data_IF_443560320107
#
_entry.id   IF_443560320107
#
_cell.length_a   1.000
_cell.length_b   1.000
_cell.length_c   1.000
_cell.angle_alpha   90.00
_cell.angle_beta   90.00
_cell.angle_gamma   90.00
#
_symmetry.space_group_name_H-M   'P 1'
#
loop_
_entity.id
_entity.type
_entity.pdbx_description
1 polymer ?
#
# COMPACT_ATOMS: atom_id res chain seq x y z
N UNK A 1 112.96 59.73 120.28
CA UNK A 1 113.16 59.41 121.38
C UNK A 1 114.02 60.54 121.59
N UNK A 2 113.34 62.57 121.29
CA UNK A 2 113.90 63.20 121.77
C UNK A 2 113.09 64.11 122.56
N UNK A 3 111.72 64.12 122.05
CA UNK A 3 110.27 64.81 122.30
C UNK A 3 110.34 64.14 124.15
N UNK A 4 110.89 63.27 124.64
CA UNK A 4 110.67 62.59 126.15
C UNK A 4 112.16 63.73 126.75
N UNK A 5 112.95 63.97 126.24
CA UNK A 5 113.51 64.77 127.40
C UNK A 5 113.80 66.15 127.39
N UNK A 6 112.57 67.40 127.01
CA UNK A 6 112.09 68.55 127.28
C UNK A 6 111.33 68.77 128.56
N UNK A 7 111.23 67.58 129.69
CA UNK A 7 110.56 67.93 130.61
C UNK A 7 111.15 68.11 131.85
N UNK A 8 112.30 67.91 131.52
CA UNK A 8 113.64 68.45 132.36
C UNK A 8 114.81 69.40 132.62
N UNK A 9 114.69 70.37 131.81
CA UNK A 9 115.67 71.46 131.74
C UNK A 9 115.17 73.12 132.09
N UNK A 10 114.70 73.41 132.82
CA UNK A 10 114.18 74.93 133.19
C UNK A 10 113.08 75.03 133.92
N UNK A 11 112.77 74.76 135.13
CA UNK A 11 113.47 74.84 136.54
C UNK A 11 114.25 76.07 136.78
N UNK A 12 114.15 77.02 136.74
CA UNK A 12 114.71 78.21 137.47
C UNK A 12 113.90 79.67 137.16
N UNK A 13 113.65 80.13 138.59
CA UNK A 13 113.75 81.51 138.97
C UNK A 13 112.08 82.07 138.71
N UNK A 14 110.65 82.39 139.72
CA UNK A 14 111.15 83.15 140.72
C UNK A 14 111.86 83.45 140.86
N UNK A 15 110.70 84.82 140.99
CA UNK A 15 111.16 85.78 141.59
C UNK A 15 111.86 87.38 141.86
N UNK A 16 111.00 88.59 142.00
CA UNK A 16 111.63 89.68 141.85
C UNK A 16 111.52 90.91 141.04
N UNK A 17 110.27 91.95 140.99
CA UNK A 17 110.55 93.08 140.13
C UNK A 17 111.44 93.82 141.42
N UNK A 18 112.79 93.25 141.15
CA UNK A 18 113.58 93.97 141.95
C UNK A 18 113.56 95.26 141.93
N UNK A 19 113.48 96.19 142.75
CA UNK A 19 114.14 97.79 142.55
C UNK A 19 115.29 98.24 142.23
N UNK A 20 115.31 98.69 141.16
CA UNK A 20 116.71 98.82 140.66
C UNK A 20 117.55 99.75 141.46
N UNK A 21 117.30 100.51 141.56
CA UNK A 21 118.38 101.17 142.98
C UNK A 21 118.11 101.24 144.60
N UNK A 22 118.49 100.59 145.11
CA UNK A 22 118.36 100.43 146.68
C UNK A 22 117.74 101.99 147.31
N UNK A 23 118.01 103.19 147.02
CA UNK A 23 118.01 104.33 147.40
C UNK A 23 117.11 105.73 146.75
N UNK A 24 116.41 104.66 145.74
CA UNK A 24 114.87 105.35 144.90
C UNK A 24 113.79 104.41 145.22
N UNK A 25 113.09 104.65 145.99
CA UNK A 25 111.82 103.74 146.63
C UNK A 25 111.24 103.92 145.79
N UNK A 26 109.72 103.17 145.31
CA UNK A 26 108.71 103.32 144.48
C UNK A 26 107.63 104.72 144.45
N UNK A 27 108.05 104.44 145.84
CA UNK A 27 107.26 106.24 146.00
C UNK A 27 107.56 107.73 146.21
N UNK A 28 109.28 107.24 145.17
CA UNK A 28 109.14 108.70 145.46
C UNK A 28 109.28 108.82 143.99
N UNK A 29 109.50 110.56 143.87
CA UNK A 29 109.07 111.84 142.89
C UNK A 29 109.89 110.87 141.42
N UNK A 30 111.23 110.89 141.68
CA UNK A 30 111.73 110.19 140.30
C UNK A 30 111.92 109.05 139.98
N UNK A 31 111.22 107.89 140.96
CA UNK A 31 111.24 106.46 141.12
C UNK A 31 111.03 105.90 139.32
N UNK A 32 109.84 106.84 138.68
CA UNK A 32 109.45 106.24 137.61
C UNK A 32 110.10 106.86 136.61
N UNK A 33 110.78 108.37 136.43
CA UNK A 33 112.13 108.76 136.11
C UNK A 33 113.46 107.82 136.02
N UNK A 34 113.89 107.89 137.07
CA UNK A 34 115.23 106.84 137.18
C UNK A 34 114.97 105.33 136.63
N UNK A 35 113.93 104.75 136.91
CA UNK A 35 113.64 103.66 136.33
C UNK A 35 113.25 103.60 134.95
N UNK A 36 112.87 104.16 134.74
CA UNK A 36 112.61 104.18 132.57
C UNK A 36 114.12 104.59 132.41
N UNK A 37 114.45 105.46 132.83
CA UNK A 37 115.97 106.40 132.52
C UNK A 37 117.16 104.76 132.54
N UNK A 38 117.13 103.98 133.68
CA UNK A 38 117.78 103.12 133.69
C UNK A 38 117.42 101.86 132.79
N UNK A 39 116.12 101.56 132.85
CA UNK A 39 115.64 100.28 131.78
C UNK A 39 116.18 100.45 130.50
N UNK A 40 116.44 101.89 130.40
CA UNK A 40 116.57 102.16 129.19
C UNK A 40 118.34 102.37 128.53
N UNK A 41 118.82 101.92 129.84
CA UNK A 41 120.18 101.80 130.29
C UNK A 41 120.86 103.24 130.27
N UNK A 42 120.21 104.67 129.93
CA UNK A 42 120.91 105.99 130.36
C UNK A 42 121.16 106.01 131.82
N UNK A 43 121.10 105.77 132.47
CA UNK A 43 121.50 105.58 133.81
C UNK A 43 121.73 104.42 134.34
N UNK A 44 122.73 104.18 134.92
CA UNK A 44 123.28 102.83 135.62
C UNK A 44 123.02 102.64 137.05
N UNK A 45 123.22 103.79 137.62
CA UNK A 45 123.70 104.04 138.95
C UNK A 45 125.20 103.43 139.23
N UNK A 46 125.81 104.14 140.90
CA UNK A 46 126.66 103.43 141.25
C UNK A 46 126.89 102.22 141.28
N UNK A 47 128.43 101.49 141.39
CA UNK A 47 128.82 99.79 141.76
C UNK A 47 127.93 99.49 142.83
N UNK A 48 128.20 100.14 144.29
CA UNK A 48 127.35 99.85 145.35
C UNK A 48 125.46 99.49 145.34
N UNK A 49 124.82 99.66 144.03
CA UNK A 49 123.79 99.59 143.65
C UNK A 49 122.78 100.93 144.06
N UNK A 50 123.34 101.99 143.92
CA UNK A 50 122.57 103.03 144.53
C UNK A 50 122.21 104.28 143.16
N UNK A 51 121.26 105.17 143.45
CA UNK A 51 121.74 106.11 142.27
C UNK A 51 122.17 107.17 143.01
N UNK A 52 122.16 107.54 144.27
CA UNK A 52 122.89 108.94 144.57
C UNK A 52 122.28 109.91 144.24
N UNK A 53 120.93 110.35 144.49
CA UNK A 53 120.21 111.61 143.71
C UNK A 53 120.25 112.78 144.53
N UNK A 54 120.77 112.87 145.49
CA UNK A 54 121.04 114.09 146.14
C UNK A 54 122.36 114.56 145.95
N UNK A 55 123.86 113.48 145.33
CA UNK A 55 124.99 113.94 145.40
C UNK A 55 125.05 114.53 144.39
N UNK A 56 126.46 115.25 144.45
CA UNK A 56 126.66 116.73 143.10
C UNK A 56 126.79 115.20 142.17
N UNK A 57 126.28 115.91 140.49
CA UNK A 57 127.14 114.64 139.46
C UNK A 57 128.09 115.14 138.52
N UNK A 58 128.94 114.56 138.58
CA UNK A 58 130.08 114.83 138.14
C UNK A 58 130.12 114.80 136.56
N UNK A 59 130.54 115.88 136.01
CA UNK A 59 130.23 116.44 134.66
C UNK A 59 130.63 115.49 133.46
N UNK A 60 131.70 114.26 134.31
CA UNK A 60 131.50 112.94 133.45
C UNK A 60 130.64 112.30 133.15
N UNK A 61 129.82 111.62 134.20
CA UNK A 61 128.27 111.14 134.88
C UNK A 61 127.06 111.67 133.98
N UNK A 62 127.17 112.76 133.66
CA UNK A 62 126.34 113.67 132.55
C UNK A 62 126.59 113.37 131.75
N UNK A 63 127.50 113.85 131.08
CA UNK A 63 127.89 113.13 129.95
C UNK A 63 127.72 112.05 128.97
N UNK A 64 128.41 110.90 130.23
CA UNK A 64 128.01 110.07 129.75
C UNK A 64 125.76 109.38 129.56
N UNK A 65 125.64 109.62 130.46
CA UNK A 65 124.27 109.78 130.48
C UNK A 65 123.47 110.38 129.22
N UNK A 66 123.80 111.37 128.99
CA UNK A 66 123.51 112.31 127.32
C UNK A 66 123.50 111.55 126.52
N UNK A 67 124.92 110.78 126.35
CA UNK A 67 125.50 110.25 125.34
C UNK A 67 124.63 108.99 124.96
N UNK A 68 124.59 108.39 125.95
CA UNK A 68 123.53 107.13 126.17
C UNK A 68 122.13 107.38 125.40
N UNK A 69 121.56 108.52 126.07
CA UNK A 69 119.84 109.35 125.74
C UNK A 69 120.17 109.59 124.29
N UNK A 70 121.22 110.14 124.26
CA UNK A 70 121.26 110.57 122.20
C UNK A 70 120.94 109.41 121.66
N UNK A 71 122.15 107.91 121.80
CA UNK A 71 121.97 106.62 120.97
C UNK A 71 120.59 106.08 121.18
N UNK A 72 119.75 106.18 122.06
CA UNK A 72 118.68 105.75 122.43
C UNK A 72 117.87 106.63 120.96
N UNK A 73 117.52 108.19 121.29
CA UNK A 73 116.73 108.32 120.90
C UNK A 73 117.26 108.38 119.30
N UNK A 74 118.14 108.19 118.45
CA UNK A 74 118.71 108.24 117.14
C UNK A 74 118.21 106.68 116.55
N UNK A 75 118.43 105.74 117.49
CA UNK A 75 117.64 104.31 116.47
C UNK A 75 116.20 104.75 116.17
N UNK A 76 115.74 103.98 115.26
CA UNK A 76 114.56 104.10 114.15
C UNK A 76 114.52 102.82 114.53
N UNK A 77 112.83 102.41 115.34
CA UNK A 77 112.52 101.03 115.45
C UNK A 77 112.13 100.79 114.13
N UNK A 78 112.62 99.10 114.32
CA UNK A 78 112.56 98.20 113.08
C UNK A 78 111.87 97.28 112.23
N UNK A 79 110.39 97.82 113.04
CA UNK A 79 109.12 96.31 112.98
C UNK A 79 108.47 96.92 111.39
N UNK A 80 108.59 97.97 110.61
CA UNK A 80 107.88 98.44 109.16
C UNK A 80 108.22 96.98 108.33
N UNK A 81 108.93 96.54 108.09
CA UNK A 81 109.52 95.44 106.92
C UNK A 81 108.69 94.50 106.86
N UNK A 82 108.51 93.80 108.43
CA UNK A 82 107.74 92.66 109.06
C UNK A 82 106.25 92.65 108.58
N UNK A 83 105.36 94.05 108.79
CA UNK A 83 103.79 94.38 108.02
C UNK A 83 104.19 94.31 106.43
N UNK A 84 104.79 94.99 106.03
CA UNK A 84 105.15 94.93 104.44
C UNK A 84 105.00 93.59 103.77
N UNK A 85 105.94 91.99 103.77
CA UNK A 85 105.73 91.31 103.58
C UNK A 85 104.22 90.21 103.58
N UNK A 86 103.76 90.49 104.92
CA UNK A 86 102.15 90.47 105.58
C UNK A 86 101.35 90.57 104.35
N UNK A 87 101.51 92.38 104.19
CA UNK A 87 100.22 92.90 103.58
C UNK A 87 100.66 92.04 101.70
N UNK A 88 101.94 91.96 101.66
CA UNK A 88 102.20 91.37 100.11
C UNK A 88 101.54 90.03 100.18
N UNK A 89 102.29 89.35 101.03
CA UNK A 89 101.06 87.77 100.96
C UNK A 89 99.63 88.05 100.96
N UNK A 90 99.11 88.89 101.72
CA UNK A 90 97.69 89.23 101.64
C UNK A 90 97.16 89.41 100.29
N UNK A 91 97.80 90.44 99.64
CA UNK A 91 97.66 90.79 98.06
C UNK A 91 97.64 89.13 97.62
N UNK A 92 99.00 88.45 97.48
CA UNK A 92 98.45 87.39 96.98
C UNK A 92 97.61 86.52 96.96
N UNK A 93 97.77 86.33 98.29
CA UNK A 93 96.04 85.09 98.93
C UNK A 93 95.10 86.27 98.09
N UNK A 94 94.98 87.48 98.35
CA UNK A 94 93.35 88.24 97.35
C UNK A 94 93.71 87.72 95.72
N UNK A 95 94.65 87.86 95.41
CA UNK A 95 94.42 87.70 94.02
C UNK A 95 94.57 85.82 93.56
N UNK A 96 94.80 85.49 94.23
CA UNK A 96 94.60 84.19 94.26
C UNK A 96 93.42 83.57 94.58
N UNK A 97 92.41 84.24 95.41
CA UNK A 97 90.64 84.18 95.90
C UNK A 97 90.06 84.90 94.57
N UNK A 98 90.46 85.81 94.25
CA UNK A 98 89.49 86.23 93.08
C UNK A 98 89.78 85.45 91.58
N UNK A 99 91.22 84.91 91.53
CA UNK A 99 90.93 84.36 90.20
C UNK A 99 90.17 82.70 90.25
N UNK A 100 90.06 82.25 91.63
CA UNK A 100 89.14 81.20 91.78
C UNK A 100 87.67 81.15 92.25
N UNK A 101 87.31 82.73 91.96
CA UNK A 101 86.02 83.21 92.40
C UNK A 101 85.61 83.29 91.26
N UNK A 102 86.42 83.72 90.00
CA UNK A 102 86.17 83.77 88.59
C UNK A 102 86.24 82.65 87.72
N UNK A 103 86.75 81.35 87.84
CA UNK A 103 86.95 80.50 87.90
C UNK A 103 85.88 79.38 87.78
N UNK A 104 85.31 80.14 88.86
CA UNK A 104 83.82 79.11 89.38
C UNK A 104 83.12 80.46 88.86
N UNK A 105 82.84 81.59 88.54
CA UNK A 105 82.11 82.35 87.85
C UNK A 105 81.69 81.90 86.43
N UNK A 106 83.11 81.15 85.72
CA UNK A 106 82.88 81.24 84.89
C UNK A 106 82.14 79.53 84.62
N UNK A 107 82.68 78.84 85.16
CA UNK A 107 81.92 77.76 85.70
C UNK A 107 80.70 77.44 85.67
N UNK A 108 79.80 78.44 86.50
CA UNK A 108 78.45 78.92 86.90
C UNK A 108 78.17 78.94 85.21
N UNK A 109 78.21 79.90 84.48
CA UNK A 109 78.12 80.61 83.27
C UNK A 109 77.91 78.92 82.14
N UNK A 110 78.90 78.12 81.99
CA UNK A 110 79.04 76.97 81.41
C UNK A 110 78.31 76.31 81.93
N UNK A 111 77.38 76.09 83.54
CA UNK A 111 76.14 75.16 83.63
C UNK A 111 74.87 76.03 83.29
N UNK A 112 75.03 77.00 83.51
CA UNK A 112 74.12 77.82 82.95
C UNK A 112 73.59 77.95 81.32
N UNK A 113 74.87 77.64 80.46
CA UNK A 113 74.31 77.22 79.49
C UNK A 113 73.83 75.60 79.02
N UNK A 114 74.78 74.38 79.79
CA UNK A 114 74.01 73.15 79.62
C UNK A 114 72.57 73.62 79.77
N UNK A 115 72.34 73.42 81.01
CA UNK A 115 70.79 73.94 81.31
C UNK A 115 70.13 74.28 80.78
N UNK A 116 70.03 75.47 79.81
CA UNK A 116 69.04 75.46 78.80
C UNK A 116 69.40 74.96 77.51
N UNK A 117 70.66 74.42 77.39
CA UNK A 117 70.44 73.14 76.26
C UNK A 117 69.41 72.08 76.77
N UNK A 118 69.90 71.68 77.80
CA UNK A 118 69.32 70.43 78.62
C UNK A 118 67.98 70.84 78.24
N UNK A 119 67.08 72.08 78.44
CA UNK A 119 65.75 72.11 78.69
C UNK A 119 65.21 72.31 77.55
N UNK A 120 66.07 72.63 76.40
CA UNK A 120 65.50 72.90 75.00
C UNK A 120 65.32 71.32 74.70
N UNK A 121 66.49 70.56 74.92
CA UNK A 121 66.25 68.72 74.42
C UNK A 121 64.96 68.40 75.38
N UNK A 122 64.49 68.64 76.25
CA UNK A 122 63.48 68.06 76.76
C UNK A 122 62.57 68.41 75.71
N UNK A 123 62.58 70.14 75.69
CA UNK A 123 61.11 70.53 74.86
C UNK A 123 60.69 69.51 73.69
N UNK A 124 62.51 69.31 73.10
CA UNK A 124 62.44 68.71 71.82
C UNK A 124 61.37 67.35 71.74
N UNK A 125 62.44 67.08 72.96
CA UNK A 125 62.27 65.47 73.36
C UNK A 125 60.14 65.00 73.44
N UNK A 126 59.51 65.93 74.31
CA UNK A 126 58.39 66.08 74.48
C UNK A 126 57.78 66.17 73.11
N UNK A 127 58.01 66.86 72.44
CA UNK A 127 57.22 67.37 70.65
C UNK A 127 57.98 66.56 70.13
N UNK A 128 58.56 65.37 70.19
CA UNK A 128 58.66 63.70 69.40
C UNK A 128 57.95 62.46 69.91
N UNK A 129 57.53 62.85 71.26
CA UNK A 129 56.88 62.04 72.11
C UNK A 129 55.12 62.29 71.68
N UNK A 130 54.79 63.53 71.66
CA UNK A 130 53.27 63.84 70.80
C UNK A 130 53.16 63.67 69.47
N UNK A 131 54.41 63.78 68.56
CA UNK A 131 53.94 63.23 67.51
C UNK A 131 54.15 61.62 67.15
N UNK A 132 54.92 60.84 67.94
CA UNK A 132 54.95 59.21 68.06
C UNK A 132 53.29 58.89 68.69
N UNK A 133 53.17 59.64 69.52
CA UNK A 133 51.64 59.45 69.76
C UNK A 133 50.84 59.49 68.77
N UNK A 134 50.82 60.56 68.13
CA UNK A 134 49.80 60.83 66.67
C UNK A 134 50.36 59.82 66.11
N UNK A 135 51.53 59.19 65.55
CA UNK A 135 51.93 58.20 64.41
C UNK A 135 51.04 57.02 65.35
N UNK A 136 51.16 56.38 66.03
CA UNK A 136 50.38 55.26 66.99
C UNK A 136 49.17 55.87 66.36
N UNK A 137 47.95 56.86 67.09
CA UNK A 137 47.20 56.77 66.67
C UNK A 137 46.58 56.55 65.12
N UNK A 138 47.24 56.87 64.32
CA UNK A 138 47.02 56.91 62.69
C UNK A 138 47.29 55.36 62.05
N UNK A 139 48.15 54.81 62.72
CA UNK A 139 48.66 53.57 62.45
C UNK A 139 47.38 52.22 62.74
N UNK A 140 47.04 52.88 64.33
CA UNK A 140 45.96 51.90 65.09
C UNK A 140 44.33 52.00 64.18
N UNK A 141 44.23 53.18 63.71
CA UNK A 141 43.03 53.70 62.71
C UNK A 141 43.07 52.65 61.19
N UNK A 142 44.76 52.83 60.33
CA UNK A 142 44.97 51.80 59.60
C UNK A 142 44.92 50.67 59.71
N UNK A 143 45.04 49.80 61.03
CA UNK A 143 44.84 48.53 60.93
C UNK A 143 43.27 48.03 61.36
N UNK A 144 42.70 49.30 62.30
CA UNK A 144 41.33 48.85 62.22
C UNK A 144 40.81 48.78 60.60
N UNK A 145 40.92 49.77 60.30
CA UNK A 145 40.14 49.76 58.54
C UNK A 145 40.94 48.68 57.73
N UNK A 146 42.26 48.10 58.21
CA UNK A 146 42.04 46.98 57.22
C UNK A 146 41.78 45.65 57.76
N UNK A 147 41.43 45.61 59.48
CA UNK A 147 40.59 44.59 59.46
C UNK A 147 39.28 44.38 59.39
N UNK A 148 38.87 45.61 59.50
CA UNK A 148 37.36 46.03 58.83
C UNK A 148 37.40 44.96 57.38
N UNK A 149 38.45 45.80 56.60
CA UNK A 149 38.14 45.07 55.02
C UNK A 149 38.51 43.51 54.74
N UNK A 150 39.19 43.17 55.64
CA UNK A 150 39.69 41.77 55.93
C UNK A 150 38.00 40.89 56.11
N UNK A 151 37.68 41.58 57.28
CA UNK A 151 35.98 40.86 57.32
C UNK A 151 35.21 40.83 56.30
N UNK A 152 34.86 41.95 55.86
CA UNK A 152 34.51 41.78 54.59
C UNK A 152 34.86 41.38 53.27
N UNK A 153 36.08 40.81 53.08
CA UNK A 153 36.47 39.73 52.05
C UNK A 153 36.34 38.36 52.32
N UNK A 154 36.20 37.91 53.73
CA UNK A 154 36.26 37.16 54.21
C UNK A 154 34.40 36.64 53.82
N UNK A 155 33.45 37.61 54.11
CA UNK A 155 32.35 37.39 54.18
C UNK A 155 31.71 36.96 52.75
N UNK A 156 32.37 38.13 51.62
CA UNK A 156 32.39 37.93 50.45
C UNK A 156 32.84 36.33 49.80
N UNK A 157 34.36 36.15 50.45
CA UNK A 157 34.78 34.28 50.21
C UNK A 157 33.59 33.30 50.63
N UNK A 158 32.94 33.75 51.53
CA UNK A 158 32.15 32.85 52.17
C UNK A 158 30.54 32.90 51.09
N UNK A 159 30.02 33.97 50.77
CA UNK A 159 29.27 34.08 49.52
C UNK A 159 29.63 33.43 48.49
N UNK A 160 30.39 33.45 47.67
CA UNK A 160 31.27 32.47 46.78
C UNK A 160 31.30 31.25 46.59
N UNK A 161 32.03 30.82 48.05
CA UNK A 161 31.53 29.54 48.21
C UNK A 161 30.43 28.38 48.33
N UNK A 162 29.12 29.66 48.90
CA UNK A 162 28.05 29.37 48.34
C UNK A 162 27.39 28.93 47.83
N UNK A 163 27.68 30.08 46.88
CA UNK A 163 27.31 30.25 45.00
C UNK A 163 28.15 29.01 44.08
N UNK A 164 29.52 28.91 43.98
CA UNK A 164 29.52 27.55 44.19
C UNK A 164 29.05 26.04 43.83
N UNK A 165 28.55 26.16 45.90
CA UNK A 165 27.99 25.07 45.80
C UNK A 165 26.92 24.78 45.31
N UNK A 166 25.95 25.83 45.24
CA UNK A 166 24.70 25.78 43.95
C UNK A 166 25.04 25.75 42.65
N UNK A 167 25.59 26.14 42.30
CA UNK A 167 26.34 26.12 41.17
C UNK A 167 26.39 23.95 40.63
N UNK A 168 27.53 23.68 41.88
CA UNK A 168 28.09 22.49 41.60
C UNK A 168 26.35 21.47 41.90
N UNK A 169 25.59 21.48 42.67
CA UNK A 169 24.27 21.27 42.92
C UNK A 169 23.39 21.29 41.55
N UNK A 170 23.41 22.62 40.68
CA UNK A 170 22.40 22.49 39.88
C UNK A 170 23.02 21.59 37.89
N UNK A 171 24.60 21.71 38.14
CA UNK A 171 25.19 20.86 37.18
C UNK A 171 24.70 19.77 37.60
N UNK A 172 25.07 18.80 38.67
CA UNK A 172 25.05 17.25 39.03
C UNK A 172 23.56 17.28 38.68
N UNK A 173 22.23 18.13 38.50
CA UNK A 173 21.02 18.24 38.57
C UNK A 173 20.89 17.74 37.21
N UNK A 174 21.50 18.58 36.10
CA UNK A 174 21.65 18.78 34.79
C UNK A 174 22.16 17.67 33.82
N UNK A 175 23.20 16.77 34.75
CA UNK A 175 23.93 15.88 34.11
C UNK A 175 22.54 14.45 34.61
N UNK A 176 21.82 14.36 35.31
CA UNK A 176 20.81 13.63 35.70
C UNK A 176 19.75 13.94 34.61
N UNK A 177 18.90 15.17 34.21
CA UNK A 177 17.89 15.42 33.19
C UNK A 177 18.76 14.55 31.77
N UNK A 178 20.13 15.10 31.49
CA UNK A 178 20.65 14.48 30.43
C UNK A 178 20.50 12.85 30.11
N UNK A 179 20.68 12.06 31.61
CA UNK A 179 21.28 11.23 31.62
C UNK A 179 19.61 10.16 31.17
N UNK A 180 18.18 10.95 31.63
CA UNK A 180 16.86 10.87 31.33
C UNK A 180 16.77 11.09 29.66
N UNK A 181 17.26 12.01 29.06
CA UNK A 181 17.07 12.45 27.68
C UNK A 181 17.48 11.50 27.26
N UNK A 182 18.84 11.45 27.48
CA UNK A 182 19.77 9.77 26.41
C UNK A 182 19.15 8.52 26.52
N UNK A 183 18.36 8.11 27.63
CA UNK A 183 17.77 7.11 27.76
C UNK A 183 16.35 7.31 27.05
N UNK A 184 15.62 8.34 27.04
CA UNK A 184 14.67 8.66 25.87
C UNK A 184 14.81 8.68 24.31
N UNK A 185 16.14 9.21 23.73
CA UNK A 185 16.64 8.90 22.98
C UNK A 185 16.79 7.57 22.44
N UNK A 186 17.60 6.50 23.43
CA UNK A 186 17.93 5.38 23.15
C UNK A 186 16.50 4.39 22.85
N UNK A 187 15.69 4.36 23.77
CA UNK A 187 14.50 3.99 23.71
C UNK A 187 13.51 4.22 22.58
N UNK A 188 13.72 5.93 21.61
CA UNK A 188 12.74 5.89 20.55
C UNK A 188 13.66 5.24 19.25
N UNK A 189 15.32 5.16 19.46
CA UNK A 189 16.03 4.85 18.28
C UNK A 189 15.41 3.16 18.36
N UNK A 190 15.64 2.38 19.57
CA UNK A 190 15.06 1.25 19.53
C UNK A 190 13.43 0.85 18.66
N UNK A 191 12.85 1.45 18.86
CA UNK A 191 11.36 2.23 18.62
C UNK A 191 11.48 2.25 16.98
N UNK A 192 12.25 3.04 16.42
CA UNK A 192 12.40 3.67 15.05
C UNK A 192 12.90 1.92 14.09
N UNK A 193 13.74 1.13 14.76
CA UNK A 193 14.90 0.13 13.73
C UNK A 193 13.40 -0.80 14.10
N UNK A 194 12.73 -0.72 14.88
CA UNK A 194 11.88 -1.84 14.73
C UNK A 194 10.61 -1.86 14.04
N UNK A 195 10.10 -0.45 13.73
CA UNK A 195 9.19 0.06 13.03
C UNK A 195 10.01 0.01 11.51
N UNK A 196 11.22 0.29 11.05
CA UNK A 196 12.01 0.11 9.82
C UNK A 196 11.69 -1.70 9.25
N UNK A 197 12.29 -2.47 10.51
CA UNK A 197 12.13 -3.81 9.97
C UNK A 197 10.40 -4.21 9.62
N UNK A 198 9.46 -3.58 10.43
CA UNK A 198 8.11 -4.20 10.07
C UNK A 198 7.60 -3.70 8.74
N UNK A 199 8.23 -2.07 8.29
CA UNK A 199 7.85 -1.90 7.05
C UNK A 199 8.50 -2.80 6.07
N UNK A 200 9.81 -2.61 6.51
CA UNK A 200 10.73 -3.72 5.14
C UNK A 200 9.94 -5.00 5.02
N UNK A 201 9.13 -5.35 6.22
CA UNK A 201 8.12 -6.92 5.74
C UNK A 201 6.78 -6.68 5.18
N UNK A 202 6.10 -5.67 4.90
CA UNK A 202 5.20 -4.81 4.47
C UNK A 202 5.54 -4.32 3.46
N UNK A 203 6.62 -3.86 2.82
CA UNK A 203 7.14 -3.80 1.72
C UNK A 203 7.23 -5.19 0.39
N UNK A 204 7.74 -6.08 1.27
CA UNK A 204 8.15 -7.28 0.47
C UNK A 204 6.34 -8.12 0.34
N UNK A 205 5.15 -8.12 1.44
CA UNK A 205 4.12 -8.94 1.04
C UNK A 205 3.08 -7.80 -0.15
N UNK A 206 3.53 -6.68 -0.33
CA UNK A 206 3.37 -5.50 -1.40
C UNK A 206 3.46 -6.06 -2.57
N UNK A 207 5.20 -6.33 -2.92
CA UNK A 207 5.36 -6.55 -3.81
C UNK A 207 4.75 -8.28 -4.29
N UNK A 208 4.87 -9.35 -3.27
CA UNK A 208 4.26 -10.40 -3.66
C UNK A 208 2.88 -10.48 -3.99
N UNK A 209 1.85 -9.67 -3.59
CA UNK A 209 0.75 -9.55 -3.53
C UNK A 209 0.64 -8.46 -4.98
N UNK A 210 1.14 -7.84 -5.70
CA UNK A 210 1.30 -7.27 -7.21
C UNK A 210 1.53 -8.33 -7.82
N UNK A 211 2.27 -9.23 -7.63
CA UNK A 211 2.72 -9.98 -8.42
C UNK A 211 1.85 -11.32 -8.77
N UNK A 212 1.09 -11.69 -7.25
CA UNK A 212 0.20 -12.75 -6.94
C UNK A 212 -1.30 -12.10 -8.20
N UNK A 213 -1.44 -11.19 -8.24
CA UNK A 213 -2.77 -10.10 -9.05
C UNK A 213 -2.24 -10.35 -10.09
N UNK A 214 -1.00 -10.13 -10.73
CA UNK A 214 -0.64 -9.68 -12.47
C UNK A 214 -0.52 -11.32 -13.00
N UNK A 215 -0.06 -12.28 -11.90
CA UNK A 215 -0.52 -13.79 -12.56
C UNK A 215 -2.00 -13.75 -12.34
N UNK A 216 -2.68 -13.53 -11.69
CA UNK A 216 -4.04 -14.14 -11.96
C UNK A 216 -4.53 -13.54 -13.09
N UNK A 217 -4.43 -12.04 -13.06
CA UNK A 217 -4.99 -11.47 -14.38
C UNK A 217 -4.38 -12.30 -15.75
N UNK A 218 -3.64 -12.29 -15.57
CA UNK A 218 -2.65 -13.23 -17.05
C UNK A 218 -3.51 -14.64 -16.79
N UNK A 219 -3.83 -15.44 -15.82
CA UNK A 219 -4.37 -16.92 -16.41
C UNK A 219 -6.10 -16.49 -16.66
N UNK A 220 -6.37 -15.44 -16.03
CA UNK A 220 -8.05 -15.46 -15.94
C UNK A 220 -8.05 -15.09 -17.83
N UNK A 221 -7.10 -14.10 -18.14
CA UNK A 221 -6.98 -13.97 -19.82
C UNK A 221 -7.01 -14.71 -20.65
N UNK A 222 -6.12 -15.80 -20.41
CA UNK A 222 -5.73 -17.06 -21.03
C UNK A 222 -6.67 -17.52 -21.33
N UNK A 223 -7.46 -17.85 -20.05
CA UNK A 223 -8.60 -18.57 -19.63
C UNK A 223 -9.83 -18.13 -20.41
N UNK A 224 -9.95 -16.98 -20.62
CA UNK A 224 -11.29 -16.43 -21.31
C UNK A 224 -10.94 -16.82 -22.69
N UNK A 225 -9.57 -16.44 -23.21
CA UNK A 225 -9.47 -15.95 -24.51
C UNK A 225 -9.66 -17.38 -24.68
N UNK A 226 -8.58 -18.90 -24.58
CA UNK A 226 -8.93 -19.90 -24.26
C UNK A 226 -10.30 -21.00 -25.01
N UNK A 227 -11.33 -20.61 -23.75
CA UNK A 227 -12.37 -20.97 -24.09
C UNK A 227 -13.69 -20.23 -24.82
N UNK A 228 -13.34 -19.17 -25.09
CA UNK A 228 -14.35 -18.47 -26.27
C UNK A 228 -13.81 -18.47 -27.29
N UNK A 229 -12.97 -18.42 -27.67
CA UNK A 229 -12.19 -19.38 -29.31
C UNK A 229 -12.62 -20.78 -29.42
N UNK A 230 -12.45 -22.23 -28.13
CA UNK A 230 -13.03 -22.94 -28.50
C UNK A 230 -14.79 -22.91 -28.48
N UNK A 231 -15.48 -22.22 -28.04
CA UNK A 231 -17.30 -22.67 -28.11
C UNK A 231 -17.07 -21.59 -29.48
N UNK A 232 -16.57 -20.57 -30.36
CA UNK A 232 -16.78 -19.91 -31.12
C UNK A 232 -15.97 -21.13 -32.16
N UNK A 233 -15.53 -21.61 -32.21
CA UNK A 233 -15.25 -23.05 -32.87
C UNK A 233 -15.65 -24.26 -32.92
N UNK A 234 -16.81 -24.28 -32.46
CA UNK A 234 -17.54 -25.19 -31.60
C UNK A 234 -18.89 -24.50 -32.74
N UNK A 235 -19.24 -23.65 -32.58
CA UNK A 235 -20.35 -23.01 -32.63
C UNK A 235 -20.34 -22.86 -34.43
N UNK A 236 -19.20 -22.97 -35.09
CA UNK A 236 -18.82 -22.81 -36.47
C UNK A 236 -18.95 -24.31 -37.02
N UNK A 237 -18.76 -25.14 -36.37
CA UNK A 237 -18.69 -26.18 -37.05
C UNK A 237 -19.87 -27.04 -37.00
N UNK A 238 -20.75 -26.75 -35.54
CA UNK A 238 -22.47 -26.45 -35.80
C UNK A 238 -22.82 -26.04 -36.80
N UNK A 239 -22.56 -24.62 -36.65
CA UNK A 239 -23.59 -23.97 -38.61
C UNK A 239 -23.22 -24.72 -39.34
N UNK A 240 -22.33 -24.67 -39.79
CA UNK A 240 -21.55 -25.71 -41.00
C UNK A 240 -22.07 -27.53 -41.05
N UNK A 241 -22.39 -28.06 -40.18
CA UNK A 241 -22.83 -29.16 -40.24
C UNK A 241 -24.57 -29.31 -40.52
N UNK A 242 -25.51 -28.27 -40.01
CA UNK A 242 -26.61 -27.74 -39.94
C UNK A 242 -26.93 -26.78 -41.59
N UNK A 243 -25.93 -26.58 -41.75
CA UNK A 243 -26.01 -25.84 -43.61
C UNK A 243 -25.93 -27.11 -44.28
N UNK A 244 -24.76 -28.01 -44.02
CA UNK A 244 -24.64 -29.22 -44.88
C UNK A 244 -25.82 -30.12 -44.73
N UNK A 245 -26.43 -30.04 -43.86
CA UNK A 245 -27.65 -31.02 -43.83
C UNK A 245 -28.59 -30.56 -44.35
N UNK A 246 -29.09 -28.91 -44.29
CA UNK A 246 -30.54 -28.74 -45.16
C UNK A 246 -29.67 -28.39 -46.99
N UNK A 247 -28.83 -28.40 -47.25
CA UNK A 247 -28.21 -28.34 -48.11
C UNK A 247 -28.58 -29.93 -48.97
N UNK A 248 -28.51 -30.68 -48.54
CA UNK A 248 -28.73 -32.24 -48.61
C UNK A 248 -30.04 -32.20 -48.68
N UNK A 249 -31.02 -32.02 -48.11
CA UNK A 249 -32.52 -32.42 -47.45
C UNK A 249 -33.19 -31.18 -48.53
N UNK A 250 -32.62 -29.97 -49.37
CA UNK A 250 -33.13 -29.10 -50.50
C UNK A 250 -32.91 -29.97 -51.71
N UNK A 251 -31.59 -30.49 -51.91
CA UNK A 251 -31.27 -31.74 -52.96
C UNK A 251 -32.12 -32.59 -53.38
N UNK A 252 -32.54 -33.00 -51.97
CA UNK A 252 -33.07 -34.92 -52.04
C UNK A 252 -34.74 -34.52 -52.17
N UNK A 253 -35.32 -33.03 -51.80
CA UNK A 253 -36.66 -32.90 -51.79
C UNK A 253 -36.72 -32.50 -53.22
N UNK A 254 -35.92 -31.41 -53.93
CA UNK A 254 -35.71 -31.28 -55.31
C UNK A 254 -35.76 -32.10 -56.04
N UNK A 255 -35.27 -33.31 -56.43
CA UNK A 255 -35.39 -34.60 -56.63
C UNK A 255 -36.57 -35.18 -56.79
N UNK A 256 -37.29 -35.47 -55.81
CA UNK A 256 -38.81 -35.96 -55.09
C UNK A 256 -39.17 -35.03 -56.10
N UNK A 257 -39.77 -33.62 -55.89
CA UNK A 257 -40.43 -33.05 -56.92
C UNK A 257 -39.96 -33.01 -58.48
N UNK A 258 -39.24 -33.48 -58.88
CA UNK A 258 -38.68 -33.45 -60.05
C UNK A 258 -39.14 -34.92 -60.21
N UNK A 259 -39.05 -36.10 -59.28
CA UNK A 259 -40.07 -37.50 -59.91
C UNK A 259 -41.29 -37.04 -59.62
N UNK A 260 -42.09 -36.56 -59.01
CA UNK A 260 -43.13 -36.32 -59.12
C UNK A 260 -43.75 -35.76 -60.15
N UNK A 261 -42.88 -34.85 -60.72
CA UNK A 261 -43.41 -33.80 -61.76
C UNK A 261 -43.80 -35.13 -63.27
N UNK A 262 -42.30 -35.41 -62.89
CA UNK A 262 -42.51 -36.74 -64.33
C UNK A 262 -43.76 -37.39 -64.19
N UNK A 263 -43.83 -38.00 -62.91
CA UNK A 263 -45.52 -39.32 -62.87
C UNK A 263 -46.61 -38.07 -62.78
N UNK A 264 -46.32 -37.35 -62.50
CA UNK A 264 -48.04 -36.52 -62.90
C UNK A 264 -47.94 -36.06 -64.60
N UNK A 265 -47.24 -36.15 -65.20
CA UNK A 265 -46.48 -35.94 -66.53
C UNK A 265 -47.63 -37.15 -67.30
N UNK A 266 -47.07 -38.31 -66.96
CA UNK A 266 -47.35 -40.04 -67.00
C UNK A 266 -49.04 -40.15 -67.00
N UNK A 267 -48.58 -39.60 -66.10
CA UNK A 267 -50.67 -40.02 -65.87
C UNK A 267 -51.69 -39.01 -66.47
N UNK A 268 -51.04 -37.53 -66.52
CA UNK A 268 -51.88 -36.33 -67.98
C UNK A 268 -52.06 -37.40 -69.27
N UNK A 269 -51.15 -37.62 -69.38
CA UNK A 269 -50.92 -38.67 -70.53
C UNK A 269 -52.06 -40.06 -70.66
N UNK A 270 -51.54 -40.42 -69.42
CA UNK A 270 -52.52 -41.79 -69.61
C UNK A 270 -53.37 -41.26 -69.20
N UNK A 271 -54.36 -40.87 -68.74
CA UNK A 271 -55.61 -39.83 -68.59
C UNK A 271 -55.76 -39.31 -69.97
N UNK A 272 -55.40 -38.55 -71.04
CA UNK A 272 -55.80 -38.61 -71.95
C UNK A 272 -56.00 -39.61 -72.84
N UNK A 273 -55.43 -40.47 -72.76
CA UNK A 273 -55.73 -41.86 -73.77
C UNK A 273 -56.81 -42.94 -73.08
N UNK A 274 -57.20 -42.79 -71.96
CA UNK A 274 -58.23 -43.43 -71.48
C UNK A 274 -59.26 -42.65 -71.46
N UNK A 275 -59.65 -40.98 -71.99
CA UNK A 275 -60.33 -40.28 -72.44
C UNK A 275 -60.68 -40.31 -73.76
N UNK A 276 -59.64 -40.52 -74.79
CA UNK A 276 -59.87 -41.21 -76.53
C UNK A 276 -60.82 -42.31 -76.43
N UNK A 277 -60.10 -43.03 -75.61
CA UNK A 277 -60.78 -44.98 -75.45
C UNK A 277 -62.23 -44.90 -75.01
N UNK A 278 -62.14 -44.09 -74.20
CA UNK A 278 -63.64 -43.81 -73.53
C UNK A 278 -64.68 -43.48 -74.61
N UNK A 279 -64.44 -42.46 -75.53
CA UNK A 279 -65.30 -42.30 -76.44
C UNK A 279 -65.35 -42.78 -77.52
N UNK A 280 -64.37 -43.78 -78.07
CA UNK A 280 -64.43 -44.78 -79.05
C UNK A 280 -65.42 -45.82 -78.53
N UNK A 281 -65.24 -45.71 -77.33
CA UNK A 281 -66.34 -46.85 -76.35
C UNK A 281 -67.69 -46.40 -76.93
N UNK A 282 -67.80 -45.23 -76.38
CA UNK A 282 -69.30 -44.60 -76.19
C UNK A 282 -69.93 -44.63 -78.13
N UNK A 283 -68.95 -44.01 -78.64
CA UNK A 283 -69.06 -44.55 -80.09
C UNK A 283 -68.99 -45.85 -80.41
N UNK A 284 -69.02 -46.87 -80.35
CA UNK A 284 -69.34 -48.05 -80.42
C UNK A 284 -70.61 -48.49 -79.59
N UNK A 285 -71.00 -48.04 -78.73
CA UNK A 285 -72.18 -48.55 -78.26
C UNK A 285 -73.07 -47.73 -78.51
N UNK A 286 -73.16 -46.83 -79.33
CA UNK A 286 -74.29 -45.88 -80.14
C UNK A 286 -74.70 -46.61 -81.55
N UNK A 287 -73.19 -47.10 -82.29
CA UNK A 287 -73.66 -48.16 -83.18
C UNK A 287 -74.67 -49.30 -82.73
N UNK A 288 -74.07 -50.09 -82.11
CA UNK A 288 -74.22 -51.53 -81.55
C UNK A 288 -76.05 -51.47 -81.20
N UNK A 289 -76.53 -49.96 -80.32
CA UNK A 289 -77.94 -49.44 -79.97
C UNK A 289 -78.56 -49.39 -81.54
N UNK A 290 -78.04 -48.61 -82.81
CA UNK A 290 -78.62 -48.73 -83.56
C UNK A 290 -79.09 -50.22 -84.42
N UNK A 291 -78.05 -50.99 -84.37
CA UNK A 291 -77.99 -52.15 -84.45
C UNK A 291 -79.16 -53.17 -83.78
N UNK A 292 -79.11 -53.06 -82.64
CA UNK A 292 -80.08 -53.58 -81.64
C UNK A 292 -81.59 -53.09 -81.58
N UNK A 293 -81.75 -51.52 -82.18
CA UNK A 293 -83.27 -51.02 -83.01
C UNK A 293 -83.27 -51.93 -84.30
N UNK A 294 -81.89 -51.80 -85.32
CA UNK A 294 -82.43 -52.46 -86.38
C UNK A 294 -83.19 -53.94 -87.09
N UNK A 295 -82.01 -54.97 -85.63
CA UNK A 295 -82.81 -55.43 -85.35
C UNK A 295 -84.41 -56.60 -84.34
N UNK A 296 -84.50 -55.42 -83.66
CA UNK A 296 -86.09 -55.32 -83.01
C UNK A 296 -87.24 -55.28 -84.01
N UNK A 297 -86.90 -54.01 -84.87
CA UNK A 297 -87.73 -53.78 -85.95
C UNK A 297 -87.94 -54.68 -87.11
N UNK A 298 -86.79 -55.41 -87.30
CA UNK A 298 -86.57 -57.06 -88.47
C UNK A 298 -87.21 -58.25 -87.52
N UNK A 299 -87.31 -58.51 -86.20
CA UNK A 299 -87.71 -59.51 -85.19
C UNK A 299 -89.50 -58.85 -85.01
N UNK A 300 -89.76 -57.50 -84.78
CA UNK A 300 -91.36 -57.23 -85.19
C UNK A 300 -92.01 -56.86 -86.72
N UNK A 301 -91.00 -57.18 -87.38
CA UNK A 301 -91.54 -57.68 -88.92
C UNK A 301 -91.81 -58.84 -89.03
N UNK A 302 -90.96 -60.12 -88.61
CA UNK A 302 -91.26 -61.34 -88.96
C UNK A 302 -91.93 -62.31 -87.82
N UNK A 303 -92.42 -61.31 -86.62
CA UNK A 303 -93.42 -61.97 -85.83
C UNK A 303 -95.05 -61.05 -87.11
N UNK A 304 -94.95 -60.49 -87.66
CA UNK A 304 -95.84 -59.65 -88.60
C UNK A 304 -96.09 -61.14 -89.10
N UNK A 305 -95.61 -61.39 -89.60
CA UNK A 305 -95.17 -62.30 -91.02
C UNK A 305 -95.38 -63.62 -90.38
N UNK A 306 -95.09 -63.90 -89.61
CA UNK A 306 -95.48 -65.09 -88.60
C UNK A 306 -96.97 -65.58 -88.46
N UNK A 307 -97.90 -64.18 -87.61
CA UNK A 307 -99.15 -64.39 -87.30
C UNK A 307 -99.98 -64.46 -88.49
N UNK A 308 -99.26 -63.77 -89.93
CA UNK A 308 -100.06 -64.15 -91.22
C UNK A 308 -100.01 -65.16 -91.70
N UNK A 309 -98.59 -66.47 -91.66
CA UNK A 309 -98.86 -67.84 -91.73
C UNK A 309 -100.00 -68.41 -91.18
N UNK A 310 -99.66 -68.37 -89.73
CA UNK A 310 -100.62 -68.52 -88.87
C UNK A 310 -102.24 -68.43 -89.41
N UNK A 311 -102.33 -67.40 -89.84
CA UNK A 311 -103.66 -67.09 -90.49
C UNK A 311 -104.30 -68.07 -91.49
N UNK A 312 -102.95 -68.51 -92.46
CA UNK A 312 -102.89 -69.15 -93.45
C UNK A 312 -103.26 -70.66 -93.50
N UNK A 313 -102.94 -70.75 -92.68
CA UNK A 313 -102.99 -72.79 -91.68
C UNK A 313 -104.33 -72.61 -91.38
N UNK A 314 -104.70 -71.64 -90.62
CA UNK A 314 -106.15 -71.61 -90.07
C UNK A 314 -107.28 -71.88 -91.50
N UNK A 315 -106.79 -71.08 -92.70
CA UNK A 315 -107.49 -71.13 -93.56
C UNK A 315 -107.35 -72.40 -94.43
N UNK A 316 -105.98 -73.39 -94.13
CA UNK A 316 -105.99 -74.21 -95.07
C UNK A 316 -106.20 -75.86 -94.39
N UNK A 317 -106.88 -75.10 -92.57
CA UNK A 317 -107.35 -76.27 -92.01
C UNK A 317 -109.12 -76.06 -92.40
N UNK A 318 -109.22 -75.09 -93.10
CA UNK A 318 -110.87 -75.01 -92.98
C UNK A 318 -111.00 -75.81 -94.51
N UNK A 319 -110.07 -75.69 -95.27
CA UNK A 319 -109.77 -76.40 -96.88
C UNK A 319 -110.09 -77.69 -96.66
N UNK A 320 -109.03 -78.59 -95.76
CA UNK A 320 -108.90 -79.76 -95.41
C UNK A 320 -110.87 -80.44 -94.60
N UNK A 321 -111.30 -79.60 -94.08
CA UNK A 321 -112.85 -80.24 -93.68
C UNK A 321 -113.88 -80.10 -94.74
N UNK A 322 -113.60 -78.90 -95.90
CA UNK A 322 -114.29 -79.18 -96.88
C UNK A 322 -113.96 -80.13 -97.81
N UNK A 323 -113.08 -80.58 -98.28
CA UNK A 323 -112.05 -81.37 -98.93
C UNK A 323 -112.77 -82.86 -98.21
N UNK A 324 -112.42 -83.37 -97.18
CA UNK A 324 -112.91 -84.48 -96.82
C UNK A 324 -114.58 -84.76 -96.51
N UNK A 325 -115.62 -82.82 -96.53
CA UNK A 325 -116.64 -83.52 -96.79
C UNK A 325 -117.57 -83.76 -98.66
N UNK A 326 -116.26 -83.24 -99.52
CA UNK A 326 -116.67 -84.05 -100.46
C UNK A 326 -115.66 -85.43 -100.70
N UNK A 327 -115.05 -85.84 -100.10
CA UNK A 327 -114.54 -87.55 -99.94
C UNK A 327 -115.79 -88.00 -99.87
N UNK A 328 -116.60 -87.93 -98.72
CA UNK A 328 -117.72 -88.25 -97.93
C UNK A 328 -118.76 -89.01 -99.03
N UNK A 329 -119.07 -87.41 -100.41
CA UNK A 329 -120.25 -87.56 -100.71
C UNK A 329 -119.78 -88.16 -102.41
N UNK A 330 -118.79 -88.10 -102.67
CA UNK A 330 -118.13 -89.22 -103.69
C UNK A 330 -118.49 -90.63 -103.16
N UNK A 331 -118.14 -91.27 -101.81
CA UNK A 331 -118.06 -92.62 -101.62
C UNK A 331 -119.41 -93.10 -101.52
N UNK A 332 -120.73 -92.37 -101.82
CA UNK A 332 -121.97 -92.06 -101.79
C UNK A 332 -122.33 -92.53 -103.23
N UNK A 333 -121.97 -91.53 -104.12
CA UNK A 333 -122.30 -91.97 -105.45
C UNK A 333 -121.71 -93.04 -105.58
N UNK A 334 -120.51 -93.73 -105.56
CA UNK A 334 -119.80 -95.18 -105.66
C UNK A 334 -120.55 -95.65 -105.29
N UNK A 335 -121.25 -95.97 -104.44
CA UNK A 335 -122.22 -97.08 -103.81
C UNK A 335 -123.91 -96.94 -104.66
N UNK A 336 -123.90 -96.01 -105.37
CA UNK A 336 -125.21 -95.83 -105.95
C UNK A 336 -124.43 -96.72 -107.47
N UNK A 337 -123.92 -96.28 -108.24
CA UNK A 337 -122.94 -97.14 -109.33
C UNK A 337 -123.62 -98.19 -108.93
N UNK A 338 -122.63 -98.49 -108.34
CA UNK A 338 -122.34 -100.33 -107.89
C UNK A 338 -124.04 -101.44 -107.72
N UNK A 339 -125.11 -100.53 -107.32
CA UNK A 339 -126.41 -101.06 -106.62
C UNK A 339 -127.08 -100.80 -108.21
N UNK A 340 -126.68 -99.98 -109.29
CA UNK A 340 -127.26 -99.89 -111.04
C UNK A 340 -126.55 -101.10 -111.64
N UNK A 341 -125.09 -101.43 -111.69
CA UNK A 341 -124.57 -102.52 -112.42
C UNK A 341 -124.82 -104.11 -112.27
N UNK A 342 -125.59 -104.00 -110.63
CA UNK A 342 -126.26 -104.93 -110.59
C UNK A 342 -127.38 -105.20 -110.68
N UNK A 343 -128.54 -104.64 -111.05
CA UNK A 343 -129.77 -104.26 -111.81
C UNK A 343 -129.74 -104.97 -113.29
N UNK A 344 -128.64 -103.86 -113.86
CA UNK A 344 -128.71 -104.30 -115.52
C UNK A 344 -127.75 -105.77 -115.81
N UNK A 345 -127.39 -106.83 -114.68
CA UNK A 345 -126.81 -108.21 -115.06
C UNK A 345 -128.34 -109.32 -115.02
N UNK A 346 -128.86 -108.82 -114.19
CA UNK A 346 -130.32 -109.88 -114.05
C UNK A 346 -130.88 -109.56 -115.19
N UNK A 347 -130.98 -108.20 -115.97
CA UNK A 347 -131.84 -108.05 -116.88
C UNK A 347 -131.67 -108.81 -118.32
N UNK A 348 -130.43 -108.76 -118.32
CA UNK A 348 -129.40 -109.75 -119.39
C UNK A 348 -130.14 -110.80 -119.02
N UNK A 349 -129.95 -111.91 -117.95
CA UNK A 349 -129.91 -113.04 -117.74
C UNK A 349 -131.48 -113.37 -118.58
N UNK A 350 -132.59 -112.76 -118.03
CA UNK A 350 -134.14 -112.85 -118.32
C UNK A 350 -133.90 -112.57 -119.98
N UNK A 351 -133.44 -111.98 -120.99
CA UNK A 351 -133.50 -111.70 -122.29
C UNK A 351 -132.93 -113.35 -122.89
N UNK A 352 -131.68 -114.38 -122.34
CA UNK A 352 -131.76 -115.08 -122.70
C UNK A 352 -132.21 -116.31 -122.43
N UNK A 353 -133.04 -116.59 -121.65
CA UNK A 353 -134.12 -117.54 -121.67
C UNK A 353 -135.22 -117.50 -121.98
N UNK A 354 -135.28 -116.07 -122.91
CA UNK A 354 -136.84 -116.37 -123.49
C UNK A 354 -136.77 -116.72 -125.38
N UNK A 355 -135.15 -117.13 -125.29
CA UNK A 355 -134.42 -117.04 -126.84
C UNK A 355 -134.73 -118.96 -126.78
N UNK A 356 -134.84 -119.01 -126.28
CA UNK A 356 -134.97 -120.89 -125.91
C UNK A 356 -135.61 -121.74 -126.19
N UNK A 357 -137.03 -121.53 -126.34
CA UNK A 357 -138.52 -122.43 -125.75
C UNK A 357 -139.71 -122.03 -127.05
N UNK A 358 -139.23 -121.56 -128.42
CA UNK A 358 -140.55 -121.66 -129.20
C UNK A 358 -140.21 -121.95 -130.76
N UNK A 359 -141.60 -122.16 -131.52
CA UNK A 359 -141.13 -123.45 -132.43
C UNK A 359 -140.93 -122.85 -133.69
N UNK A 360 -140.21 -121.48 -134.20
CA UNK A 360 -140.06 -120.96 -135.13
C UNK A 360 -138.72 -121.37 -136.12
N UNK A 361 -137.99 -122.02 -135.27
CA UNK A 361 -136.63 -122.12 -135.61
C UNK A 361 -136.33 -123.38 -136.45
N UNK A 362 -137.05 -123.97 -136.60
CA UNK A 362 -137.40 -124.96 -137.45
C UNK A 362 -137.64 -124.79 -139.00
N UNK A 363 -137.81 -123.74 -138.74
CA UNK A 363 -138.16 -123.10 -140.61
C UNK A 363 -136.90 -122.24 -141.12
N UNK A 364 -135.74 -121.52 -140.32
CA UNK A 364 -134.79 -121.54 -140.86
C UNK A 364 -133.83 -122.21 -141.26
N UNK A 365 -133.58 -123.39 -141.08
CA UNK A 365 -132.94 -124.53 -141.20
C UNK A 365 -133.12 -125.04 -142.76
N UNK A 366 -134.50 -125.61 -143.19
CA UNK A 366 -134.98 -126.29 -144.18
C UNK A 366 -134.30 -124.96 -145.70
N UNK A 367 -134.24 -123.75 -145.39
CA UNK A 367 -134.04 -122.42 -146.40
C UNK A 367 -132.90 -122.06 -146.35
N UNK A 368 -132.04 -122.51 -145.53
CA UNK A 368 -130.29 -122.63 -145.59
C UNK A 368 -129.90 -123.66 -146.82
N UNK A 369 -130.78 -125.42 -147.20
CA UNK A 369 -130.23 -125.96 -147.53
C UNK A 369 -131.11 -125.80 -149.28
N UNK A 370 -131.43 -124.96 -149.67
CA UNK A 370 -132.36 -124.24 -150.93
C UNK A 370 -131.95 -123.19 -151.66
N UNK A 371 -131.22 -121.99 -150.64
CA UNK A 371 -130.45 -120.89 -151.15
C UNK A 371 -129.11 -121.64 -150.78
N UNK A 372 -128.28 -122.33 -151.71
CA UNK A 372 -127.66 -122.02 -153.21
C UNK A 372 -126.78 -122.56 -153.37
N UNK A 373 -127.44 -124.46 -154.19
CA UNK A 373 -127.43 -124.41 -155.52
C UNK A 373 -127.51 -123.39 -156.47
N UNK A 374 -127.92 -122.20 -156.15
CA UNK A 374 -127.91 -121.34 -156.79
C UNK A 374 -127.15 -121.18 -156.71
N UNK A 375 -125.95 -120.99 -155.80
CA UNK A 375 -124.07 -120.62 -156.05
C UNK A 375 -123.28 -121.34 -157.21
N UNK A 376 -123.93 -122.91 -157.28
CA UNK A 376 -123.47 -123.97 -158.26
C UNK A 376 -123.68 -123.64 -159.71
N UNK A 377 -124.98 -123.00 -160.01
CA UNK A 377 -125.31 -122.25 -160.80
C UNK A 377 -125.68 -121.16 -161.55
N UNK A 378 -125.01 -119.73 -160.92
CA UNK A 378 -124.62 -118.40 -161.42
C UNK A 378 -123.42 -118.08 -161.73
N UNK A 379 -122.89 -119.67 -163.17
CA UNK A 379 -122.45 -119.05 -164.34
C UNK A 379 -121.43 -118.20 -164.07
N UNK A 380 -120.21 -118.74 -164.67
CA UNK A 380 -119.99 -119.39 -165.89
C UNK A 380 -120.61 -118.99 -167.18
N UNK A 381 -121.32 -118.19 -167.08
CA UNK A 381 -122.03 -117.43 -168.79
C UNK A 381 -122.44 -115.90 -167.53
N UNK A 382 -121.45 -115.22 -167.86
CA UNK A 382 -121.09 -114.18 -168.97
C UNK A 382 -119.96 -113.45 -168.63
N UNK A 383 -118.52 -113.06 -168.91
CA UNK A 383 -118.58 -113.02 -170.21
C UNK A 383 -117.47 -114.09 -171.15
N UNK A 384 -117.89 -114.73 -172.36
CA UNK A 384 -117.39 -115.22 -173.37
C UNK A 384 -116.68 -114.12 -173.98
N UNK A 385 -115.32 -113.98 -174.31
CA UNK A 385 -114.81 -113.11 -175.68
C UNK A 385 -114.25 -112.05 -174.88
N UNK A 386 -113.25 -112.25 -175.49
CA UNK A 386 -112.64 -111.54 -176.71
C UNK A 386 -110.82 -111.72 -176.27
N UNK A 387 -109.77 -112.86 -176.46
CA UNK A 387 -109.43 -113.32 -177.72
C UNK A 387 -108.40 -112.48 -178.19
N UNK A 388 -107.24 -112.95 -178.87
CA UNK A 388 -106.38 -114.04 -178.89
C UNK A 388 -105.13 -113.90 -179.23
N UNK A 389 -104.19 -115.02 -178.28
CA UNK A 389 -103.43 -115.33 -178.54
C UNK A 389 -101.34 -114.88 -178.42
N UNK A 390 -100.63 -115.81 -178.74
CA UNK A 390 -100.73 -117.01 -179.08
C UNK A 390 -99.04 -117.73 -178.32
N UNK A 391 -99.37 -118.43 -177.96
CA UNK A 391 -98.64 -120.08 -178.57
C UNK A 391 -97.07 -120.19 -178.05
N UNK A 392 -96.88 -121.46 -177.30
CA UNK A 392 -95.87 -122.90 -177.75
C UNK A 392 -94.77 -122.51 -176.42
N UNK A 393 -93.92 -123.62 -175.90
CA UNK A 393 -94.46 -125.11 -176.76
C UNK A 393 -94.01 -125.89 -175.04
N UNK A 394 -94.37 -126.73 -174.82
CA UNK A 394 -94.09 -128.23 -175.50
C UNK A 394 -92.34 -129.10 -175.09
N UNK A 395 -92.80 -130.01 -173.80
CA UNK A 395 -92.32 -131.03 -173.63
C UNK A 395 -90.66 -131.23 -173.66
N UNK A 396 -90.13 -132.59 -172.73
CA UNK A 396 -88.92 -132.99 -172.53
C UNK A 396 -88.54 -133.47 -171.73
N UNK A 397 -88.65 -134.78 -170.99
CA UNK A 397 -88.00 -135.90 -170.63
C UNK A 397 -87.93 -135.79 -169.21
N UNK A 398 -87.44 -137.10 -168.57
CA UNK A 398 -86.46 -137.63 -168.05
C UNK A 398 -86.14 -136.63 -167.10
N UNK A 399 -85.72 -137.14 -165.79
CA UNK A 399 -85.13 -138.83 -164.71
C UNK A 399 -85.04 -138.31 -163.70
N UNK A 400 -85.45 -139.00 -162.68
CA UNK A 400 -85.49 -137.99 -161.65
C UNK A 400 -86.77 -136.90 -161.80
N UNK A 401 -86.56 -135.87 -161.45
CA UNK A 401 -85.57 -135.02 -160.57
C UNK A 401 -86.54 -134.52 -159.81
N UNK A 402 -86.78 -134.02 -158.73
CA UNK A 402 -85.82 -133.86 -157.89
C UNK A 402 -85.18 -132.41 -158.40
N UNK A 403 -85.20 -131.85 -156.99
CA UNK A 403 -84.66 -132.24 -155.61
C UNK A 403 -85.45 -133.34 -155.02
#
# INVERSE_FOLDING_TARGET
MRKFLALALILGALIGISQQFKDVPVNHWAYEAVTEMAKLGVITGMPDGTFQGNSYLTRYQAAVAFYRLYNILKQPSTNVSGLINKVSTLEDLVSTALMKVQNLSDNFGGITSDLESLKNDVANLKSTLVDLKNLRMEVMSQLQSQSDTIQKLDSRVNDALSRIAALESKVSGDFVSKDYVDTRISQTVSRLSDLEKKLSTLETKTANLEALVKNTETSLKDYVEKTLKAYAETFDQKLSEISANLERNNTALSGEIGNLKVLVSKLQSDLETQQKTARALDARVSVLEGQVTTVNSRVENLEKRVSQVESSVGKISTLERNLGAVTARITKVEEEIQSLSQSNTELSQKVDEIVSSKPWMEDVNSVSATLSKKISDVQTMALAGVAIGIVGVIIGFVMGGSK
#
